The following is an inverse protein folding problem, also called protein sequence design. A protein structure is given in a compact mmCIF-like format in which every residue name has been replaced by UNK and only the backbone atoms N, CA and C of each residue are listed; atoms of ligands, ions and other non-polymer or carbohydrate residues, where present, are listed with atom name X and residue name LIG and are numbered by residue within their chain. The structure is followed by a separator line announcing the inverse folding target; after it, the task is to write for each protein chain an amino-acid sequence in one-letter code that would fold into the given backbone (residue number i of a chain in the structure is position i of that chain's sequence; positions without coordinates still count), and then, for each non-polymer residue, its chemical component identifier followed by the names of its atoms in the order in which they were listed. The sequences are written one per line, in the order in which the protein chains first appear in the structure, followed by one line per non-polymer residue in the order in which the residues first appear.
data_IF_202102964633
#
_entry.id   IF_202102964633
#
_cell.length_a   1.000
_cell.length_b   1.000
_cell.length_c   1.000
_cell.angle_alpha   90.00
_cell.angle_beta   90.00
_cell.angle_gamma   90.00
#
_symmetry.space_group_name_H-M   'P 1'
#
loop_
_entity.id
_entity.type
_entity.pdbx_description
1 polymer ?
#
# COMPACT_ATOMS: atom_id res chain seq x y z
N UNK A 1 -10.60 7.22 -44.91
CA UNK A 1 -9.55 6.31 -44.18
C UNK A 1 -8.93 7.02 -43.41
N UNK A 2 -9.26 6.86 -41.82
CA UNK A 2 -8.62 7.32 -40.58
C UNK A 2 -8.40 6.03 -39.73
N UNK A 3 -7.26 5.86 -39.69
CA UNK A 3 -7.01 5.07 -38.29
C UNK A 3 -7.24 5.61 -37.24
N UNK A 4 -8.45 5.69 -35.91
CA UNK A 4 -8.39 5.82 -34.75
C UNK A 4 -7.24 5.32 -34.20
N UNK A 5 -6.43 5.82 -34.05
CA UNK A 5 -5.63 5.19 -32.01
C UNK A 5 -6.71 5.50 -30.98
N UNK A 6 -7.26 4.97 -31.06
CA UNK A 6 -8.53 4.47 -29.92
C UNK A 6 -7.51 4.03 -29.02
N UNK A 7 -6.89 4.76 -28.09
CA UNK A 7 -6.61 4.07 -26.80
C UNK A 7 -7.58 2.67 -26.47
N UNK A 8 -7.43 1.11 -26.42
CA UNK A 8 -8.00 0.38 -25.42
C UNK A 8 -8.44 0.77 -24.56
N UNK A 9 -9.68 1.43 -23.93
CA UNK A 9 -10.23 1.92 -22.95
C UNK A 9 -10.14 0.41 -21.88
N UNK A 10 -9.25 -0.37 -21.46
CA UNK A 10 -8.93 -1.19 -20.26
C UNK A 10 -7.68 -0.62 -19.87
N UNK A 11 -8.01 0.15 -18.70
CA UNK A 11 -6.96 0.10 -17.62
C UNK A 11 -7.37 -1.35 -17.01
N UNK A 12 -6.30 -2.16 -16.55
CA UNK A 12 -6.27 -3.25 -16.40
C UNK A 12 -7.09 -3.21 -14.88
N UNK A 13 -7.83 -4.31 -14.43
CA UNK A 13 -8.38 -3.87 -13.15
C UNK A 13 -7.13 -4.29 -12.07
N UNK A 14 -7.10 -3.47 -11.70
CA UNK A 14 -5.97 -2.82 -10.51
C UNK A 14 -4.58 -2.13 -11.26
N UNK A 15 -4.57 -1.70 -12.30
CA UNK A 15 -3.77 -0.61 -12.47
C UNK A 15 -3.00 0.76 -11.88
N UNK A 16 -3.12 0.68 -10.92
CA UNK A 16 -2.83 1.83 -9.97
C UNK A 16 -1.24 1.77 -9.19
N UNK A 17 -0.63 2.94 -8.95
CA UNK A 17 0.27 3.09 -8.46
C UNK A 17 0.16 3.41 -6.86
N UNK A 18 0.64 2.50 -6.02
CA UNK A 18 0.66 2.90 -4.41
C UNK A 18 2.15 3.44 -3.73
N UNK A 19 1.73 4.15 -2.53
CA UNK A 19 2.63 4.81 -2.37
C UNK A 19 2.21 5.44 -1.06
N UNK A 20 3.46 5.86 0.12
CA UNK A 20 3.19 5.92 1.18
C UNK A 20 3.43 7.95 1.88
N UNK A 21 2.71 8.38 2.24
CA UNK A 21 3.39 9.88 2.48
C UNK A 21 3.38 9.59 3.86
N UNK A 22 4.55 9.98 4.21
CA UNK A 22 5.03 10.02 5.58
C UNK A 22 4.66 11.18 6.55
N UNK A 23 4.39 12.42 5.96
CA UNK A 23 4.14 13.53 7.10
C UNK A 23 2.20 13.85 6.65
N UNK A 24 2.00 13.13 6.00
CA UNK A 24 -0.03 12.45 6.07
C UNK A 24 -0.28 11.25 7.08
N UNK A 25 0.58 10.69 7.18
CA UNK A 25 0.14 9.14 7.56
C UNK A 25 -0.51 8.68 6.88
N UNK A 26 -0.24 8.76 5.23
CA UNK A 26 -1.44 7.90 4.71
C UNK A 26 -0.73 6.82 3.59
N UNK A 27 -1.38 5.80 3.36
CA UNK A 27 -0.99 5.28 1.98
C UNK A 27 -2.30 5.44 0.84
N UNK A 28 -1.86 6.13 -0.26
CA UNK A 28 -2.37 6.84 -1.12
C UNK A 28 -2.60 5.99 -2.34
N UNK A 29 -3.31 5.66 -3.20
CA UNK A 29 -3.17 5.35 -4.43
C UNK A 29 -4.03 6.10 -5.54
N UNK A 30 -3.31 5.99 -6.69
CA UNK A 30 -3.54 6.65 -7.91
C UNK A 30 -3.22 5.92 -9.61
N UNK A 31 -4.37 6.12 -10.45
CA UNK A 31 -4.23 5.83 -11.63
C UNK A 31 -2.97 5.61 -12.47
N UNK A 32 -2.24 4.97 -13.12
CA UNK A 32 -1.34 5.10 -13.94
C UNK A 32 -1.41 6.14 -15.08
N UNK A 33 -2.42 6.52 -15.55
CA UNK A 33 -2.35 7.67 -16.19
C UNK A 33 -3.40 9.17 -15.38
N UNK A 34 -2.85 8.99 -13.68
CA UNK A 34 -2.43 10.37 -12.96
C UNK A 34 -4.37 10.34 -12.40
N UNK A 35 -5.08 9.68 -12.21
CA UNK A 35 -6.93 10.06 -12.37
C UNK A 35 -6.57 9.48 -11.09
N UNK A 36 -8.03 9.74 -10.51
CA UNK A 36 -8.81 8.22 -9.37
C UNK A 36 -7.57 8.22 -8.32
N UNK A 37 -7.21 9.64 -7.74
CA UNK A 37 -6.06 9.82 -6.63
C UNK A 37 -6.99 9.32 -5.31
N UNK A 38 -6.53 9.17 -4.61
CA UNK A 38 -7.50 8.57 -3.33
C UNK A 38 -6.40 8.13 -2.22
N UNK A 39 -6.67 8.22 -0.87
CA UNK A 39 -6.36 7.49 0.21
C UNK A 39 -6.78 6.38 0.97
N UNK A 40 -6.12 5.39 0.68
CA UNK A 40 -6.80 3.69 1.09
C UNK A 40 -6.64 3.66 2.48
N UNK A 41 -5.01 3.87 3.04
CA UNK A 41 -5.41 4.02 4.86
C UNK A 41 -4.78 4.99 4.95
N UNK A 42 -5.06 5.45 6.29
CA UNK A 42 -4.95 6.45 7.46
C UNK A 42 -4.43 6.25 8.89
N UNK A 43 -4.12 7.32 8.97
CA UNK A 43 -3.67 6.64 10.97
C UNK A 43 -4.90 7.21 11.21
N UNK A 44 -4.97 6.37 12.68
CA UNK A 44 -6.13 6.13 13.33
C UNK A 44 -5.68 7.23 14.48
N UNK A 45 -4.70 7.70 14.94
CA UNK A 45 -4.42 8.88 15.58
C UNK A 45 -4.44 9.90 15.33
N UNK A 46 -5.26 11.55 16.21
CA UNK A 46 -4.97 11.95 15.63
C UNK A 46 -3.59 12.82 14.62
N UNK A 47 -4.21 13.99 13.34
CA UNK A 47 -2.99 14.46 13.06
C UNK A 47 -1.75 15.44 13.58
N UNK A 48 -1.83 15.90 14.62
CA UNK A 48 -1.15 16.37 15.34
C UNK A 48 0.19 15.46 16.20
N UNK A 49 -0.29 14.16 16.46
CA UNK A 49 0.63 12.99 17.08
C UNK A 49 1.16 12.45 15.92
N UNK A 50 0.98 12.52 14.71
CA UNK A 50 1.44 11.79 13.32
C UNK A 50 3.22 12.11 13.87
N UNK A 51 3.56 10.56 13.39
CA UNK A 51 4.99 10.74 13.16
C UNK A 51 5.90 10.95 11.84
N UNK A 52 6.78 11.88 11.97
CA UNK A 52 7.59 11.97 11.17
C UNK A 52 8.19 10.31 11.50
N UNK A 53 7.94 9.22 10.39
CA UNK A 53 8.11 8.14 10.14
C UNK A 53 7.04 7.14 10.45
N UNK A 54 5.86 7.14 10.42
CA UNK A 54 5.11 6.28 10.24
C UNK A 54 4.94 5.14 9.26
N UNK A 55 5.14 5.07 8.66
CA UNK A 55 6.28 3.89 7.79
C UNK A 55 7.09 3.43 7.37
N UNK A 56 7.88 2.45 7.13
CA UNK A 56 8.89 2.22 6.80
C UNK A 56 9.06 1.58 5.20
N UNK A 57 7.99 0.31 5.43
CA UNK A 57 8.17 -0.46 4.39
C UNK A 57 6.76 -0.56 3.78
N UNK A 58 6.65 -0.77 2.21
CA UNK A 58 5.21 -1.10 1.92
C UNK A 58 5.40 -2.19 0.30
N UNK A 59 4.98 -3.60 0.61
CA UNK A 59 4.74 -4.13 -0.49
C UNK A 59 3.41 -4.50 -1.30
N UNK A 60 2.95 -4.92 -1.92
CA UNK A 60 1.88 -4.89 -2.50
C UNK A 60 1.80 -6.49 -3.03
N UNK A 61 0.66 -7.29 -2.76
CA UNK A 61 0.37 -8.42 -2.94
C UNK A 61 -1.03 -8.68 -4.12
N UNK A 62 -0.09 -8.69 -5.77
CA UNK A 62 -1.06 -8.35 -6.49
C UNK A 62 -2.04 -9.70 -7.49
N UNK A 63 -1.35 -10.41 -6.40
CA UNK A 63 -2.39 -11.62 -6.41
C UNK A 63 -3.65 -11.81 -5.86
N UNK A 64 -2.99 -11.85 -4.69
CA UNK A 64 -4.47 -11.88 -3.77
C UNK A 64 -5.28 -10.45 -3.33
N UNK A 65 -4.62 -9.83 -4.27
CA UNK A 65 -5.04 -8.22 -3.46
C UNK A 65 -5.31 -7.47 -2.21
N UNK A 66 -3.93 -7.76 -1.67
CA UNK A 66 -3.45 -7.25 -0.74
C UNK A 66 -2.03 -5.96 -0.61
N UNK A 67 -2.12 -4.94 0.32
CA UNK A 67 -0.94 -4.40 0.94
C UNK A 67 -0.67 -4.55 2.23
N UNK A 68 1.03 -4.39 2.20
CA UNK A 68 1.62 -5.07 3.55
C UNK A 68 2.62 -3.43 3.70
N UNK A 69 2.57 -2.66 5.25
CA UNK A 69 3.20 -2.18 5.69
C UNK A 69 3.91 -1.82 7.17
N UNK A 70 5.02 -1.44 7.19
CA UNK A 70 5.41 -1.59 8.85
C UNK A 70 5.41 0.10 9.23
N UNK A 71 4.54 -0.62 10.79
CA UNK A 71 4.70 0.88 11.55
C UNK A 71 5.66 0.52 12.68
N UNK A 72 6.89 0.90 12.37
CA UNK A 72 7.59 1.10 13.53
C UNK A 72 6.98 1.71 15.19
N UNK A 73 6.38 2.45 15.25
CA UNK A 73 5.67 2.76 16.38
C UNK A 73 5.05 2.11 17.30
N UNK A 74 4.40 0.82 16.55
CA UNK A 74 3.23 0.48 17.02
C UNK A 74 4.43 -1.36 17.00
N UNK A 75 5.26 -1.28 16.18
CA UNK A 75 6.43 -2.79 16.15
C UNK A 75 5.32 -3.53 15.22
N UNK A 76 4.60 -3.79 14.22
CA UNK A 76 3.82 -4.27 13.85
C UNK A 76 4.25 -4.65 12.11
N UNK A 77 3.55 -5.48 11.54
CA UNK A 77 3.60 -5.20 10.08
C UNK A 77 2.05 -5.73 10.15
N UNK A 78 1.44 -4.61 9.57
CA UNK A 78 0.06 -4.61 8.70
C UNK A 78 -0.36 -5.17 7.91
N UNK A 79 -1.75 -5.46 7.26
CA UNK A 79 -2.18 -6.00 6.16
C UNK A 79 -3.54 -5.46 5.65
N UNK A 80 -3.90 -4.81 4.60
CA UNK A 80 -5.19 -4.40 4.20
C UNK A 80 -5.88 -5.08 2.73
N UNK A 81 -6.94 -5.34 2.32
CA UNK A 81 -6.96 -5.23 0.67
C UNK A 81 -6.72 -3.84 0.10
N UNK A 82 -6.11 -4.02 -1.63
CA UNK A 82 -6.07 -2.78 -2.34
C UNK A 82 -7.03 -1.41 -1.63
N UNK A 83 -8.46 -2.15 -1.50
CA UNK A 83 -9.33 -0.88 -1.14
C UNK A 83 -9.11 -0.36 0.00
N UNK A 84 -8.29 -0.29 0.97
CA UNK A 84 -7.91 -0.14 2.87
C UNK A 84 -8.85 -1.23 3.11
N UNK A 85 -9.66 -1.83 2.92
CA UNK A 85 -10.85 -2.57 3.69
C UNK A 85 -9.90 -3.98 4.50
N UNK A 86 -10.63 -4.29 5.63
CA UNK A 86 -10.17 -5.39 6.21
C UNK A 86 -8.54 -5.18 6.72
N UNK A 87 -8.37 -4.19 6.94
CA UNK A 87 -7.17 -3.85 7.71
C UNK A 87 -7.20 -4.74 8.92
N UNK A 88 -5.82 -5.50 9.21
CA UNK A 88 -5.63 -6.49 10.21
C UNK A 88 -3.60 -6.64 10.61
N UNK A 89 -3.43 -7.00 11.59
CA UNK A 89 -2.00 -6.86 12.00
C UNK A 89 -1.81 -8.52 11.75
N UNK A 90 -0.20 -8.72 11.03
CA UNK A 90 -0.21 -10.47 10.39
C UNK A 90 1.31 -10.31 11.13
N UNK A 91 1.68 -9.40 11.86
CA UNK A 91 2.84 -9.68 12.62
C UNK A 91 2.83 -8.82 13.47
N UNK A 92 3.28 -9.05 14.74
CA UNK A 92 3.22 -8.24 16.05
C UNK A 92 4.85 -8.71 16.93
N UNK A 93 5.34 -9.49 16.45
CA UNK A 93 6.84 -9.81 17.70
C UNK A 93 7.84 -10.07 16.62
N UNK A 94 8.99 -10.02 17.17
CA UNK A 94 10.22 -10.43 16.77
C UNK A 94 10.45 -9.75 15.25
N UNK A 95 9.71 -8.31 15.60
CA UNK A 95 10.28 -7.09 14.59
C UNK A 95 11.08 -6.68 15.27
N UNK A 96 12.51 -6.28 14.55
CA UNK A 96 13.58 -5.38 14.84
C UNK A 96 12.87 -4.18 13.71
N UNK A 97 14.16 -3.35 13.68
CA UNK A 97 13.88 -2.14 12.85
C UNK A 97 13.44 -2.70 11.18
N UNK A 98 12.25 -2.58 11.22
CA UNK A 98 11.82 -3.06 9.64
C UNK A 98 12.07 -1.93 8.66
N UNK A 99 12.87 -2.15 7.86
CA UNK A 99 13.51 -0.78 6.71
C UNK A 99 12.86 -0.93 5.34
N UNK A 100 11.94 -2.37 4.84
CA UNK A 100 12.07 -2.77 3.90
C UNK A 100 10.70 -3.71 3.99
N UNK A 101 9.98 -3.84 2.55
CA UNK A 101 8.98 -5.07 2.58
C UNK A 101 9.54 -5.68 1.54
N UNK A 102 9.40 -6.76 1.00
CA UNK A 102 8.72 -7.55 0.11
C UNK A 102 8.02 -8.71 0.07
N UNK A 103 7.30 -9.25 -1.08
CA UNK A 103 6.30 -10.61 -1.11
C UNK A 103 7.18 -11.51 -2.34
N UNK A 104 6.47 -12.68 -1.74
CA UNK A 104 6.67 -13.47 -3.49
C UNK A 104 5.06 -13.86 -2.86
N UNK A 105 4.17 -13.03 -4.03
CA UNK A 105 3.06 -13.49 -4.04
C UNK A 105 2.00 -15.21 -3.94
N UNK A 106 3.21 -15.89 -5.23
CA UNK A 106 3.15 -17.06 -5.74
C UNK A 106 3.33 -18.30 -4.66
N UNK A 107 4.62 -17.54 -3.85
CA UNK A 107 5.46 -18.78 -2.55
C UNK A 107 4.58 -18.48 -1.39
N UNK A 108 3.41 -17.43 -1.56
CA UNK A 108 2.99 -17.13 -0.53
C UNK A 108 3.77 -16.59 0.87
N UNK A 109 4.91 -15.67 0.61
CA UNK A 109 6.32 -15.49 1.14
C UNK A 109 6.03 -13.60 1.46
N UNK A 110 6.32 -13.77 2.74
CA UNK A 110 6.78 -11.68 2.96
C UNK A 110 8.04 -12.31 3.77
N UNK A 111 9.01 -10.93 3.48
CA UNK A 111 9.86 -10.43 3.72
C UNK A 111 10.51 -9.25 3.80
N UNK A 112 10.64 -9.03 5.47
CA UNK A 112 11.08 -7.79 6.02
C UNK A 112 12.43 -7.25 6.72
#
# INVERSE_FOLDING_TARGET
MVTPWGRSDRTPPNDYIYWADGDHGTITRVHRDGTGREVVIGHHEPVDSLPVDWLTGLAVDWVSGNIYWADPKLNVIEVAKLNGSHRYVVVHSGLETVHSLAVDPVAGLLFW
#
